data_IF_085456671226
#
_entry.id   IF_085456671226
#
_cell.length_a   1.000
_cell.length_b   1.000
_cell.length_c   1.000
_cell.angle_alpha   90.00
_cell.angle_beta   90.00
_cell.angle_gamma   90.00
#
_symmetry.space_group_name_H-M   'P 1'
#
loop_
_entity.id
_entity.type
_entity.pdbx_description
1 polymer ?
#
# COMPACT_ATOMS: atom_id res chain seq x y z
N UNK A 1 22.71 -27.30 -9.59
CA UNK A 1 21.49 -26.47 -10.11
C UNK A 1 22.26 -26.14 -11.71
N UNK A 2 21.64 -26.63 -13.19
CA UNK A 2 21.93 -25.86 -13.89
C UNK A 2 21.55 -24.20 -14.25
N UNK A 3 22.19 -23.25 -14.15
CA UNK A 3 21.50 -22.10 -14.30
C UNK A 3 21.20 -21.72 -15.92
N UNK A 4 19.68 -21.61 -15.91
CA UNK A 4 19.21 -21.30 -17.34
C UNK A 4 19.97 -20.04 -17.82
N UNK A 5 20.61 -20.30 -18.84
CA UNK A 5 21.33 -19.33 -19.57
C UNK A 5 20.26 -18.17 -19.88
N UNK A 6 19.09 -18.15 -19.92
CA UNK A 6 18.33 -16.76 -20.39
C UNK A 6 18.36 -16.48 -18.82
N UNK A 7 18.47 -16.36 -17.58
CA UNK A 7 18.94 -16.18 -16.49
C UNK A 7 19.66 -15.40 -15.82
N UNK A 8 20.75 -15.92 -16.07
CA UNK A 8 21.90 -15.33 -16.32
C UNK A 8 22.56 -14.11 -16.92
N UNK A 9 21.58 -14.11 -18.29
CA UNK A 9 21.68 -12.79 -19.60
C UNK A 9 20.85 -12.17 -18.33
N UNK A 10 19.49 -12.05 -18.26
CA UNK A 10 18.58 -11.07 -17.37
C UNK A 10 19.39 -10.69 -16.11
N UNK A 11 20.34 -11.32 -15.69
CA UNK A 11 20.87 -11.06 -14.10
C UNK A 11 21.89 -9.64 -14.71
N UNK A 12 22.69 -10.21 -15.47
CA UNK A 12 23.95 -9.15 -16.37
C UNK A 12 23.25 -7.79 -16.85
N UNK A 13 21.66 -8.11 -17.98
CA UNK A 13 21.04 -6.66 -17.89
C UNK A 13 20.61 -5.86 -17.15
N UNK A 14 20.00 -6.28 -16.10
CA UNK A 14 19.46 -5.58 -15.07
C UNK A 14 20.21 -5.24 -14.25
N UNK A 15 21.33 -5.90 -13.96
CA UNK A 15 22.32 -6.09 -12.39
C UNK A 15 21.09 -6.11 -11.42
N UNK A 16 20.42 -7.46 -11.53
CA UNK A 16 19.85 -8.09 -10.31
C UNK A 16 19.59 -9.55 -10.29
N UNK A 17 20.04 -10.26 -9.01
CA UNK A 17 19.32 -11.31 -8.92
C UNK A 17 18.12 -11.95 -8.69
N UNK A 18 17.89 -13.32 -8.88
CA UNK A 18 16.22 -13.82 -9.10
C UNK A 18 15.29 -12.99 -7.76
N UNK A 19 15.80 -12.89 -6.48
CA UNK A 19 15.31 -12.91 -5.18
C UNK A 19 14.89 -11.12 -5.65
N UNK A 20 16.24 -10.39 -5.61
CA UNK A 20 15.81 -8.93 -6.24
C UNK A 20 14.45 -8.81 -7.35
N UNK A 21 14.62 -9.79 -8.31
CA UNK A 21 13.22 -9.77 -9.09
C UNK A 21 11.94 -9.81 -8.36
N UNK A 22 12.01 -11.41 -7.79
CA UNK A 22 10.87 -11.21 -6.95
C UNK A 22 10.21 -10.13 -6.04
N UNK A 23 10.94 -9.60 -5.41
CA UNK A 23 10.98 -7.97 -4.66
C UNK A 23 10.50 -7.04 -5.89
N UNK A 24 10.79 -7.21 -6.58
CA UNK A 24 10.42 -5.63 -7.86
C UNK A 24 9.41 -6.04 -8.14
N UNK A 25 8.77 -7.41 -8.24
CA UNK A 25 7.42 -7.73 -9.27
C UNK A 25 6.56 -7.75 -8.23
N UNK A 26 6.98 -8.20 -6.69
CA UNK A 26 5.82 -7.68 -5.34
C UNK A 26 5.72 -6.46 -5.18
N UNK A 27 6.66 -5.96 -5.73
CA UNK A 27 6.57 -4.20 -5.55
C UNK A 27 5.60 -3.69 -6.71
N UNK A 28 5.67 -4.04 -8.25
CA UNK A 28 4.79 -4.01 -8.69
C UNK A 28 3.04 -4.26 -8.58
N UNK A 29 3.10 -5.15 -7.96
CA UNK A 29 1.49 -5.66 -7.64
C UNK A 29 0.93 -4.64 -6.98
N UNK A 30 1.88 -3.80 -5.72
CA UNK A 30 1.52 -3.04 -5.12
C UNK A 30 1.85 -1.45 -5.62
N UNK A 31 2.46 -1.27 -6.70
CA UNK A 31 2.14 0.39 -7.48
C UNK A 31 0.91 0.51 -8.04
N UNK A 32 0.42 1.88 -7.99
CA UNK A 32 -0.84 2.39 -8.83
C UNK A 32 -0.92 2.13 -10.04
N UNK A 33 -1.58 1.74 -10.78
CA UNK A 33 -1.89 1.52 -12.32
C UNK A 33 -1.21 2.54 -13.14
N UNK A 34 -0.94 3.58 -13.10
CA UNK A 34 -0.40 4.83 -13.66
C UNK A 34 1.09 4.80 -13.58
N UNK A 35 1.40 4.59 -12.37
CA UNK A 35 3.04 4.64 -12.27
C UNK A 35 3.67 2.87 -12.88
N UNK A 36 2.41 1.85 -12.65
CA UNK A 36 3.08 0.80 -13.04
C UNK A 36 2.97 0.79 -14.74
N UNK A 37 2.36 1.39 -15.54
CA UNK A 37 1.67 2.08 -16.34
C UNK A 37 3.33 2.75 -17.25
N UNK A 38 3.89 4.11 -16.50
CA UNK A 38 5.12 4.48 -16.40
C UNK A 38 5.96 3.95 -16.73
N UNK A 39 5.88 2.80 -16.05
CA UNK A 39 7.10 1.50 -15.84
C UNK A 39 7.22 0.92 -16.95
N UNK A 40 6.48 0.19 -17.50
CA UNK A 40 5.57 -0.50 -18.84
C UNK A 40 5.93 0.40 -20.01
N UNK A 41 6.14 1.60 -20.09
CA UNK A 41 6.40 2.66 -21.02
C UNK A 41 7.96 2.60 -21.24
N UNK A 42 9.13 2.73 -19.90
CA UNK A 42 10.18 2.39 -19.66
C UNK A 42 10.74 1.39 -20.50
N UNK A 43 10.04 0.19 -20.38
CA UNK A 43 9.86 -1.03 -20.65
C UNK A 43 10.68 -0.80 -22.18
N UNK A 44 9.37 -0.36 -23.30
CA UNK A 44 9.38 -0.15 -24.61
C UNK A 44 10.47 0.60 -24.64
N UNK A 45 10.93 1.16 -24.42
CA UNK A 45 12.00 2.62 -24.44
C UNK A 45 13.63 1.91 -24.29
N UNK A 46 13.57 0.72 -23.76
CA UNK A 46 14.61 0.46 -23.03
C UNK A 46 14.69 -0.70 -24.04
N UNK A 47 13.29 -1.32 -24.71
CA UNK A 47 13.83 -2.20 -25.75
C UNK A 47 13.96 -1.99 -26.89
N UNK A 48 13.66 -0.50 -27.67
CA UNK A 48 14.19 -0.02 -28.30
C UNK A 48 15.83 0.50 -28.75
N UNK A 49 15.95 0.79 -27.39
CA UNK A 49 17.41 0.96 -27.06
C UNK A 49 18.72 -0.37 -26.99
N UNK A 50 17.97 -0.95 -26.57
CA UNK A 50 18.47 -2.51 -26.12
C UNK A 50 18.51 -3.62 -27.92
N UNK A 51 17.61 -3.30 -28.31
CA UNK A 51 17.66 -4.80 -29.26
C UNK A 51 18.65 -4.24 -30.43
N UNK A 52 19.72 -3.19 -30.15
CA UNK A 52 20.94 -3.03 -31.44
C UNK A 52 22.37 -3.88 -30.46
N UNK A 53 21.93 -3.40 -28.96
CA UNK A 53 23.14 -4.20 -28.47
C UNK A 53 22.81 -5.61 -27.94
N UNK A 54 21.98 -5.43 -28.08
CA UNK A 54 21.72 -7.28 -27.78
C UNK A 54 20.65 -8.26 -28.67
N UNK A 55 21.37 -8.40 -29.96
CA UNK A 55 20.82 -9.07 -30.57
C UNK A 55 19.94 -10.65 -30.97
N UNK A 56 20.64 -10.89 -30.15
CA UNK A 56 20.60 -12.57 -29.30
C UNK A 56 19.44 -12.38 -29.05
N UNK A 57 18.76 -11.21 -28.35
CA UNK A 57 18.11 -11.70 -26.61
C UNK A 57 16.46 -11.35 -27.35
N UNK A 58 15.38 -12.22 -27.51
CA UNK A 58 14.02 -12.02 -27.63
C UNK A 58 13.35 -10.74 -27.48
N UNK A 59 12.57 -10.32 -27.98
CA UNK A 59 11.91 -8.59 -27.73
C UNK A 59 11.27 -9.01 -26.10
N UNK A 60 10.67 -10.05 -26.12
CA UNK A 60 9.92 -10.69 -24.47
C UNK A 60 11.01 -10.25 -23.42
N UNK A 61 11.90 -10.87 -23.62
CA UNK A 61 12.97 -10.75 -22.55
C UNK A 61 13.62 -9.37 -22.19
N UNK A 62 13.86 -8.60 -23.34
CA UNK A 62 14.29 -7.01 -23.49
C UNK A 62 13.00 -6.48 -23.01
N UNK A 63 11.83 -6.29 -22.57
CA UNK A 63 11.39 -5.56 -22.47
C UNK A 63 10.83 -6.18 -20.91
N UNK A 64 10.83 -7.44 -20.51
CA UNK A 64 10.91 -8.33 -19.53
C UNK A 64 11.90 -6.88 -18.51
N UNK A 65 13.23 -7.40 -19.06
CA UNK A 65 14.42 -6.38 -18.04
C UNK A 65 14.19 -5.01 -18.23
N UNK A 66 13.88 -4.08 -19.43
CA UNK A 66 13.51 -2.94 -19.60
C UNK A 66 12.27 -2.50 -18.09
N UNK A 67 11.33 -3.46 -18.02
CA UNK A 67 9.72 -3.65 -16.72
C UNK A 67 10.84 -3.50 -15.56
N UNK A 68 12.04 -4.52 -15.19
CA UNK A 68 12.69 -4.61 -13.91
C UNK A 68 13.20 -3.54 -13.80
N UNK A 69 14.02 -2.95 -14.61
CA UNK A 69 14.85 -2.05 -14.58
C UNK A 69 13.91 -0.65 -14.18
N UNK A 70 12.83 -0.39 -15.24
CA UNK A 70 11.99 0.92 -14.45
C UNK A 70 11.54 0.59 -12.76
N UNK A 71 11.05 -1.06 -12.55
CA UNK A 71 11.00 -1.09 -11.40
C UNK A 71 11.91 -0.27 -10.55
N UNK A 72 12.88 -0.88 -10.86
CA UNK A 72 14.23 -0.79 -9.97
C UNK A 72 14.40 0.81 -9.42
N UNK A 73 14.12 1.77 -10.74
CA UNK A 73 14.69 3.23 -10.45
C UNK A 73 12.93 4.03 -9.40
N UNK A 74 11.92 3.44 -9.94
CA UNK A 74 11.19 3.83 -9.33
C UNK A 74 10.93 3.27 -7.46
N UNK A 75 11.45 1.82 -7.23
CA UNK A 75 11.92 1.63 -6.07
C UNK A 75 13.09 2.58 -5.41
N UNK A 76 14.28 2.39 -5.95
CA UNK A 76 15.24 3.66 -5.27
C UNK A 76 14.41 5.37 -5.18
N UNK A 77 13.53 5.72 -6.12
CA UNK A 77 13.19 7.17 -6.07
C UNK A 77 12.09 7.18 -4.74
N UNK A 78 11.37 5.95 -4.65
CA UNK A 78 10.82 5.98 -3.45
C UNK A 78 11.40 6.35 -1.96
N UNK A 79 12.53 5.20 -2.30
CA UNK A 79 13.14 4.66 -0.91
C UNK A 79 14.33 5.87 -0.73
N UNK A 80 14.66 6.76 -1.54
CA UNK A 80 15.25 8.16 -2.02
C UNK A 80 14.54 9.22 -1.00
N UNK A 81 13.28 9.62 -1.72
CA UNK A 81 12.85 10.87 -1.19
C UNK A 81 11.87 10.08 0.58
N UNK A 82 11.68 9.12 0.30
CA UNK A 82 10.86 8.67 2.16
C UNK A 82 12.52 9.04 2.92
N UNK A 83 13.90 8.40 2.55
CA UNK A 83 14.75 8.60 3.42
C UNK A 83 15.43 10.09 3.61
N UNK A 84 16.02 10.51 2.72
CA UNK A 84 16.35 11.91 2.42
C UNK A 84 15.31 13.02 1.76
N UNK A 85 14.96 13.58 2.57
CA UNK A 85 13.71 14.90 2.71
C UNK A 85 14.06 16.09 1.81
N UNK A 86 15.68 15.86 1.26
CA UNK A 86 16.33 17.08 -0.12
C UNK A 86 16.68 16.39 -1.31
N UNK A 87 16.30 15.53 -1.80
CA UNK A 87 17.32 15.10 -3.24
C UNK A 87 15.79 15.82 -4.07
N UNK A 88 15.88 17.47 -4.31
CA UNK A 88 14.94 17.73 -5.35
C UNK A 88 14.59 17.10 -6.59
N UNK A 89 15.71 16.29 -7.14
CA UNK A 89 15.63 15.32 -7.80
C UNK A 89 14.44 14.01 -8.38
N UNK A 90 14.24 13.92 -6.91
CA UNK A 90 13.40 12.46 -6.65
C UNK A 90 12.30 13.03 -6.03
N UNK A 91 11.46 14.34 -5.55
CA UNK A 91 10.73 14.41 -4.92
C UNK A 91 9.51 14.02 -5.22
N UNK A 92 9.62 14.96 -6.66
CA UNK A 92 8.35 15.19 -8.13
C UNK A 92 7.42 13.93 -7.69
N UNK A 93 8.62 12.68 -8.16
CA UNK A 93 7.86 11.57 -8.71
C UNK A 93 7.47 10.68 -7.43
N UNK A 94 8.16 10.95 -5.84
CA UNK A 94 7.79 10.05 -4.77
C UNK A 94 6.62 11.11 -4.43
N UNK A 95 6.11 11.97 -4.36
CA UNK A 95 5.06 12.82 -4.37
C UNK A 95 4.11 12.41 -4.95
N UNK A 96 4.03 12.40 -6.14
CA UNK A 96 3.15 12.00 -7.15
C UNK A 96 2.66 10.41 -7.16
N UNK A 97 3.76 9.54 -6.75
CA UNK A 97 3.05 7.82 -6.14
C UNK A 97 2.61 8.09 -4.73
N UNK A 98 2.54 8.99 -4.01
CA UNK A 98 2.16 8.61 -2.75
C UNK A 98 0.90 9.64 -2.64
N UNK A 99 1.03 10.61 -3.55
CA UNK A 99 -0.84 10.96 -3.54
C UNK A 99 -1.56 9.92 -4.39
N UNK A 100 -0.90 9.47 -5.60
CA UNK A 100 -2.32 8.62 -6.10
C UNK A 100 -2.00 7.25 -4.70
N UNK A 101 -1.54 6.63 -3.84
CA UNK A 101 -1.46 5.72 -2.94
C UNK A 101 -2.71 6.22 -2.14
N UNK A 102 -2.78 7.67 -1.59
CA UNK A 102 -3.59 8.13 -0.58
C UNK A 102 -4.70 8.18 -1.36
N UNK A 103 -4.73 8.72 -2.73
CA UNK A 103 -6.24 8.47 -3.37
C UNK A 103 -7.03 6.88 -3.85
N UNK A 104 -5.90 6.21 -3.57
CA UNK A 104 -6.20 4.70 -3.96
C UNK A 104 -6.66 4.04 -2.11
N UNK A 105 -6.37 4.76 -1.11
CA UNK A 105 -6.60 4.18 0.41
C UNK A 105 -8.49 3.91 0.24
N UNK A 106 -9.01 3.12 0.05
CA UNK A 106 -9.94 3.22 0.47
C UNK A 106 -11.08 4.40 1.30
N UNK A 107 -11.86 5.26 1.03
CA UNK A 107 -12.18 6.27 2.23
C UNK A 107 -13.25 5.03 2.91
N UNK A 108 -13.44 4.21 2.89
CA UNK A 108 -13.95 2.62 3.67
C UNK A 108 -12.73 2.16 4.25
N UNK A 109 -12.32 2.63 5.16
CA UNK A 109 -11.66 1.53 6.42
C UNK A 109 -12.47 0.93 6.94
N UNK A 110 -12.42 -0.40 6.95
CA UNK A 110 -13.25 -1.43 7.74
C UNK A 110 -13.46 -0.60 9.25
N UNK A 111 -14.45 -0.31 9.41
CA UNK A 111 -15.04 0.13 10.43
C UNK A 111 -14.25 -0.86 11.98
N UNK A 112 -13.58 -0.14 12.60
CA UNK A 112 -12.81 -0.81 13.82
C UNK A 112 -13.61 -1.70 13.89
N UNK A 113 -12.69 -3.33 14.65
CA UNK A 113 -13.85 -3.88 14.88
C UNK A 113 -14.28 -3.78 16.66
N UNK A 114 -14.06 -2.79 17.60
CA UNK A 114 -14.56 -2.17 18.26
C UNK A 114 -15.70 -1.21 18.13
N UNK A 115 -15.78 -0.18 17.42
CA UNK A 115 -16.89 0.67 16.93
C UNK A 115 -18.18 -0.26 16.28
N UNK A 116 -17.73 -1.40 15.82
CA UNK A 116 -18.55 -2.70 15.54
C UNK A 116 -19.32 -2.89 16.27
N UNK A 117 -18.78 -3.65 17.46
CA UNK A 117 -19.00 -4.25 18.89
C UNK A 117 -20.11 -3.30 19.60
N UNK A 118 -19.48 -1.72 20.03
CA UNK A 118 -20.30 -0.87 20.58
C UNK A 118 -21.69 -0.41 19.79
N UNK A 119 -21.42 -0.54 18.38
CA UNK A 119 -22.62 0.05 17.45
C UNK A 119 -23.59 -1.36 18.02
N UNK A 120 -23.46 -2.45 18.12
CA UNK A 120 -24.31 -3.26 18.19
C UNK A 120 -25.35 -3.47 19.62
N UNK A 121 -24.40 -2.50 20.28
CA UNK A 121 -25.42 -2.33 21.46
C UNK A 121 -26.17 -0.85 21.69
N UNK A 122 -25.65 0.23 20.48
CA UNK A 122 -26.40 1.02 20.63
C UNK A 122 -28.06 1.65 21.13
N UNK A 123 -28.54 0.78 20.98
CA UNK A 123 -29.98 0.99 21.48
C UNK A 123 -30.18 0.37 23.00
N UNK A 124 -29.30 0.24 23.83
CA UNK A 124 -28.92 -0.60 24.81
C UNK A 124 -28.72 0.82 25.69
N UNK A 125 -27.85 1.59 25.07
CA UNK A 125 -26.87 2.40 25.57
C UNK A 125 -27.86 3.86 24.95
N UNK A 126 -29.00 4.02 24.07
CA UNK A 126 -29.68 4.93 24.36
C UNK A 126 -30.77 4.91 25.14
N UNK A 127 -31.40 3.42 25.63
CA UNK A 127 -32.02 3.08 26.38
C UNK A 127 -31.63 3.66 27.92
N UNK A 128 -30.10 3.28 28.05
CA UNK A 128 -29.25 3.51 29.36
C UNK A 128 -29.24 5.57 29.61
N UNK A 129 -29.00 5.78 28.36
CA UNK A 129 -28.90 7.51 28.56
C UNK A 129 -30.48 8.45 28.33
N UNK A 130 -31.44 7.74 28.15
CA UNK A 130 -33.23 8.00 28.42
C UNK A 130 -33.01 7.52 29.74
N UNK A 131 -32.50 6.68 30.94
CA UNK A 131 -32.28 6.50 31.86
C UNK A 131 -32.04 7.16 32.80
N UNK A 132 -31.48 8.23 32.17
CA UNK A 132 -30.17 9.05 33.01
C UNK A 132 -28.72 8.85 33.67
N UNK A 133 -28.71 7.17 32.94
CA UNK A 133 -27.25 6.33 33.40
C UNK A 133 -25.80 7.15 32.74
N UNK A 134 -24.71 7.52 33.60
CA UNK A 134 -23.70 7.97 32.97
C UNK A 134 -22.95 7.22 32.44
N UNK A 135 -22.31 7.96 31.14
CA UNK A 135 -21.37 6.84 30.26
C UNK A 135 -20.07 6.42 30.80
N UNK A 136 -19.79 6.68 31.92
CA UNK A 136 -18.73 5.38 32.98
C UNK A 136 -19.49 4.57 33.18
N UNK A 137 -21.09 4.25 33.81
CA UNK A 137 -21.68 3.17 33.79
C UNK A 137 -22.02 2.41 32.74
N UNK A 138 -22.47 3.06 31.52
CA UNK A 138 -22.60 2.17 30.39
C UNK A 138 -20.97 1.25 29.65
N UNK A 139 -19.98 2.11 30.32
CA UNK A 139 -18.82 1.89 29.98
C UNK A 139 -18.07 0.28 31.02
N UNK A 140 -18.74 0.50 32.09
CA UNK A 140 -18.25 -0.94 33.30
C UNK A 140 -19.40 -2.09 32.66
N UNK A 141 -20.65 -1.46 32.65
CA UNK A 141 -21.47 -2.27 31.79
C UNK A 141 -21.19 -3.02 30.36
N UNK A 142 -20.76 -1.84 29.25
CA UNK A 142 -19.79 -2.46 28.04
C UNK A 142 -18.52 -3.57 28.58
N UNK A 143 -17.76 -3.20 29.45
CA UNK A 143 -16.61 -3.76 29.69
C UNK A 143 -16.64 -5.10 30.61
N UNK A 144 -17.89 -5.21 31.31
CA UNK A 144 -18.14 -6.75 32.33
C UNK A 144 -19.01 -7.71 31.77
N UNK A 145 -20.27 -6.97 31.17
CA UNK A 145 -21.36 -7.90 30.83
C UNK A 145 -21.19 -8.01 29.17
N UNK A 146 -20.93 -7.21 28.18
CA UNK A 146 -20.54 -7.40 26.92
C UNK A 146 -19.14 -7.72 26.76
N UNK A 147 -18.24 -7.88 27.74
CA UNK A 147 -16.53 -8.19 27.16
C UNK A 147 -16.17 -7.38 25.87
N UNK A 148 -16.54 -5.80 25.19
CA UNK A 148 -15.90 -4.99 24.98
C UNK A 148 -15.08 -3.79 25.77
N UNK A 149 -14.13 -4.00 25.29
CA UNK A 149 -12.45 -3.28 26.14
C UNK A 149 -12.43 -1.88 25.83
N UNK A 150 -13.80 -0.54 26.25
CA UNK A 150 -13.53 1.06 26.03
C UNK A 150 -13.81 2.11 26.96
N UNK A 151 -13.43 2.98 26.57
CA UNK A 151 -13.41 3.99 27.57
C UNK A 151 -14.49 5.09 27.22
N UNK A 152 -15.04 5.55 28.27
CA UNK A 152 -16.02 6.46 28.59
C UNK A 152 -16.49 7.69 27.22
N UNK A 153 -15.42 8.03 27.08
CA UNK A 153 -14.79 9.21 26.36
C UNK A 153 -15.06 8.39 24.45
N UNK A 154 -14.57 7.69 24.42
CA UNK A 154 -14.93 6.53 23.08
C UNK A 154 -16.35 6.07 22.46
N UNK A 155 -16.84 5.75 24.04
CA UNK A 155 -18.87 5.31 23.87
C UNK A 155 -19.52 6.68 23.74
N UNK A 156 -18.85 8.19 24.14
CA UNK A 156 -20.00 8.91 24.10
C UNK A 156 -19.35 9.80 22.88
N UNK A 157 -18.52 9.16 21.89
CA UNK A 157 -18.05 10.16 20.79
C UNK A 157 -18.95 9.03 19.74
N UNK A 158 -18.99 8.10 19.75
CA UNK A 158 -20.01 6.72 19.19
C UNK A 158 -21.41 7.31 19.42
N UNK A 159 -21.58 7.18 20.69
CA UNK A 159 -23.06 7.55 20.66
C UNK A 159 -23.40 9.01 20.00
N UNK A 160 -22.21 10.01 20.11
CA UNK A 160 -22.68 11.40 18.89
C UNK A 160 -22.92 11.18 17.73
N UNK A 161 -22.37 10.24 17.13
CA UNK A 161 -22.36 9.74 15.89
C UNK A 161 -23.64 9.37 15.47
N UNK A 162 -24.34 8.83 16.41
CA UNK A 162 -25.70 7.62 16.12
C UNK A 162 -26.61 8.75 16.78
N UNK A 163 -26.57 9.77 17.46
CA UNK A 163 -28.01 9.90 18.08
C UNK A 163 -28.53 11.79 17.48
N UNK A 164 -28.30 11.45 16.04
CA UNK A 164 -28.48 12.33 14.98
C UNK A 164 -29.65 11.58 14.36
#
# INVERSE_FOLDING_TARGET
MQHDPVQALIDKITNTDEAQRKRLLKYAANLPDASRRKAMASAVDFNYKAKSEFPEVGKVTLIYCGFIMGLKDYHYSEHTASNRKNSAEYADLAEEILEERIMKVPKKRKESSIKYKVKAHIGEIHTARKKSISFRDITVYLNTVCKIRVTAEYVRRIYAEYSL
#
